data_IF_527584375030
#
_entry.id   IF_527584375030
#
_cell.length_a   1.000
_cell.length_b   1.000
_cell.length_c   1.000
_cell.angle_alpha   90.00
_cell.angle_beta   90.00
_cell.angle_gamma   90.00
#
_symmetry.space_group_name_H-M   'P 1'
#
loop_
_entity.id
_entity.type
_entity.pdbx_description
1 polymer ?
#
# COMPACT_ATOMS: atom_id res chain seq x y z
N UNK A 1 37.70 -63.49 -25.55
CA UNK A 1 36.96 -62.92 -24.48
C UNK A 1 37.18 -61.39 -24.46
N UNK A 2 36.03 -61.00 -24.58
CA UNK A 2 34.90 -59.45 -24.44
C UNK A 2 34.38 -59.25 -25.37
N UNK A 3 33.19 -59.88 -25.49
CA UNK A 3 32.01 -58.83 -26.33
C UNK A 3 31.52 -57.93 -25.02
N UNK A 4 30.77 -56.80 -25.56
CA UNK A 4 29.55 -55.68 -25.34
C UNK A 4 30.01 -54.73 -24.43
N UNK A 5 30.40 -53.99 -24.76
CA UNK A 5 29.89 -52.56 -24.00
C UNK A 5 30.09 -51.66 -25.03
N UNK A 6 28.90 -51.03 -25.70
CA UNK A 6 28.19 -49.96 -26.54
C UNK A 6 27.35 -49.48 -27.08
N UNK A 7 26.65 -50.41 -27.25
CA UNK A 7 25.10 -49.91 -27.84
C UNK A 7 24.19 -49.20 -26.88
N UNK A 8 23.65 -49.92 -25.41
CA UNK A 8 22.66 -49.39 -24.26
C UNK A 8 23.08 -48.07 -23.73
N UNK A 9 23.84 -47.14 -24.34
CA UNK A 9 24.08 -46.38 -23.77
C UNK A 9 23.15 -44.84 -24.46
N UNK A 10 23.25 -45.50 -25.73
CA UNK A 10 22.24 -43.91 -26.83
C UNK A 10 21.09 -44.58 -26.48
N UNK A 11 20.36 -44.67 -25.81
CA UNK A 11 18.85 -45.48 -26.03
C UNK A 11 17.66 -44.66 -25.03
N UNK A 12 19.14 -44.42 -23.78
CA UNK A 12 17.97 -43.68 -22.62
C UNK A 12 18.35 -42.46 -22.83
N UNK A 13 19.04 -41.74 -23.69
CA UNK A 13 18.73 -40.45 -23.66
C UNK A 13 18.20 -39.53 -24.49
N UNK A 14 17.20 -40.08 -24.86
CA UNK A 14 16.36 -39.61 -26.02
C UNK A 14 14.71 -39.51 -25.40
N UNK A 15 14.44 -40.33 -24.15
CA UNK A 15 13.07 -40.12 -24.42
C UNK A 15 12.90 -38.99 -22.93
N UNK A 16 14.20 -38.75 -22.02
CA UNK A 16 14.23 -37.84 -21.17
C UNK A 16 14.30 -36.28 -21.53
N UNK A 17 14.30 -36.18 -22.45
CA UNK A 17 14.37 -34.47 -23.35
C UNK A 17 13.50 -34.30 -23.87
N UNK A 18 12.32 -34.71 -24.50
CA UNK A 18 10.89 -34.45 -24.71
C UNK A 18 9.84 -33.91 -23.95
N UNK A 19 9.99 -34.35 -22.67
CA UNK A 19 8.79 -34.43 -21.05
C UNK A 19 9.72 -32.77 -20.32
N UNK A 20 10.54 -32.46 -20.62
CA UNK A 20 11.39 -31.58 -19.81
C UNK A 20 11.50 -30.06 -20.50
N UNK A 21 10.90 -29.94 -22.05
CA UNK A 21 10.95 -29.14 -22.56
C UNK A 21 9.25 -27.98 -22.47
N UNK A 22 8.20 -28.75 -22.23
CA UNK A 22 7.29 -27.57 -22.19
C UNK A 22 6.96 -27.49 -20.45
N UNK A 23 7.37 -28.52 -19.56
CA UNK A 23 7.53 -27.86 -17.95
C UNK A 23 8.24 -26.74 -17.77
N UNK A 24 10.18 -26.69 -18.65
CA UNK A 24 10.31 -25.82 -18.67
C UNK A 24 10.05 -24.66 -19.32
N UNK A 25 9.17 -24.58 -20.16
CA UNK A 25 8.42 -23.73 -20.79
C UNK A 25 7.43 -22.80 -19.74
N UNK A 26 6.86 -23.76 -19.20
CA UNK A 26 5.57 -23.74 -18.51
C UNK A 26 6.45 -22.83 -17.28
N UNK A 27 7.30 -23.22 -16.50
CA UNK A 27 8.19 -22.46 -15.51
C UNK A 27 8.70 -21.00 -15.92
N UNK A 28 9.06 -21.03 -17.16
CA UNK A 28 9.20 -19.64 -17.69
C UNK A 28 8.40 -18.97 -17.23
N UNK A 29 6.98 -19.21 -18.03
CA UNK A 29 6.03 -18.42 -17.74
C UNK A 29 5.52 -17.86 -16.78
N UNK A 30 5.71 -18.44 -15.25
CA UNK A 30 5.04 -18.76 -14.61
C UNK A 30 6.10 -17.38 -13.72
N UNK A 31 7.47 -17.33 -13.78
CA UNK A 31 8.32 -16.50 -13.57
C UNK A 31 8.14 -15.41 -14.18
N UNK A 32 7.49 -14.97 -15.24
CA UNK A 32 7.36 -13.72 -15.89
C UNK A 32 6.07 -12.90 -15.14
N UNK A 33 5.40 -13.41 -14.40
CA UNK A 33 4.32 -13.18 -14.00
C UNK A 33 4.46 -12.64 -12.25
N UNK A 34 5.47 -12.91 -11.80
CA UNK A 34 6.03 -12.17 -10.52
C UNK A 34 6.87 -10.96 -10.56
N UNK A 35 6.94 -9.94 -11.61
CA UNK A 35 8.07 -8.87 -11.76
C UNK A 35 7.43 -7.73 -12.08
N UNK A 36 6.16 -7.52 -11.30
CA UNK A 36 5.55 -6.23 -11.27
C UNK A 36 5.19 -5.81 -10.13
N UNK A 37 6.03 -6.33 -9.09
CA UNK A 37 5.50 -5.25 -7.96
C UNK A 37 6.70 -3.68 -7.98
N UNK A 38 6.34 -2.77 -8.53
CA UNK A 38 6.90 -1.48 -8.75
C UNK A 38 7.44 -1.30 -7.08
N UNK A 39 8.40 -1.22 -6.70
CA UNK A 39 9.02 -0.88 -5.37
C UNK A 39 8.34 0.55 -5.66
N UNK A 40 7.59 1.21 -5.39
CA UNK A 40 7.07 2.09 -4.35
C UNK A 40 7.57 2.29 -3.06
N UNK A 41 8.39 3.14 -2.72
CA UNK A 41 9.22 3.63 -1.16
C UNK A 41 7.98 4.16 -0.21
N UNK A 42 7.42 3.36 -0.56
CA UNK A 42 6.54 3.26 1.01
C UNK A 42 6.95 2.51 1.58
N UNK A 43 7.15 3.08 3.11
CA UNK A 43 7.36 2.45 4.12
C UNK A 43 6.93 1.44 4.71
N UNK A 44 6.99 0.75 5.88
CA UNK A 44 6.52 -0.87 6.38
C UNK A 44 5.04 -0.54 5.88
N UNK A 45 4.46 -1.62 5.87
CA UNK A 45 2.81 -1.25 5.47
C UNK A 45 2.28 -1.86 6.48
N UNK A 46 0.58 -1.48 7.02
CA UNK A 46 -0.17 -2.09 7.61
C UNK A 46 -0.32 -3.57 8.15
N UNK A 47 -0.18 -4.59 7.23
CA UNK A 47 -0.33 -5.68 6.75
C UNK A 47 -1.50 -5.90 6.27
N UNK A 48 -2.56 -4.83 5.67
CA UNK A 48 -3.68 -4.90 4.72
C UNK A 48 -3.49 -4.57 3.66
N UNK A 49 -4.87 -5.28 2.72
CA UNK A 49 -4.43 -4.88 1.54
C UNK A 49 -5.44 -4.49 1.62
N UNK A 50 -5.68 -3.34 0.08
CA UNK A 50 -6.84 -2.42 0.16
C UNK A 50 -7.59 -2.50 -0.98
N UNK A 51 -7.48 -3.90 -1.97
CA UNK A 51 -7.88 -4.28 -3.15
C UNK A 51 -9.45 -4.31 -2.75
N UNK A 52 -9.89 -4.75 -2.38
CA UNK A 52 -11.35 -5.45 -2.22
C UNK A 52 -12.44 -4.97 -1.05
N UNK A 53 -11.34 -4.23 0.51
CA UNK A 53 -12.04 -4.28 1.41
C UNK A 53 -10.98 -2.97 1.96
N UNK A 54 -11.42 -1.83 2.41
CA UNK A 54 -10.84 -0.46 2.96
C UNK A 54 -10.02 -0.92 4.26
N UNK A 55 -9.06 -0.23 4.26
CA UNK A 55 -8.07 -0.55 5.64
C UNK A 55 -8.87 -0.24 6.76
N UNK A 56 -8.95 -1.17 7.53
CA UNK A 56 -9.95 -0.65 8.94
C UNK A 56 -9.49 -1.54 10.20
N UNK A 57 -8.88 -2.50 9.89
CA UNK A 57 -8.22 -3.23 11.19
C UNK A 57 -7.20 -2.41 12.21
N UNK A 58 -6.65 -1.53 11.79
CA UNK A 58 -5.75 -0.65 12.50
C UNK A 58 -5.66 0.52 12.02
N UNK A 59 -6.30 1.77 13.08
CA UNK A 59 -6.81 2.87 12.73
C UNK A 59 -5.25 3.94 12.21
N UNK A 60 -5.54 4.90 11.42
CA UNK A 60 -4.41 5.48 11.37
C UNK A 60 -4.14 4.71 10.14
N UNK A 61 -4.08 3.98 9.14
CA UNK A 61 -3.80 2.89 7.85
C UNK A 61 -4.76 3.97 6.93
N UNK A 62 -4.65 4.21 5.75
CA UNK A 62 -5.23 4.78 5.04
C UNK A 62 -4.37 3.84 2.96
N UNK A 63 -5.05 3.81 2.55
CA UNK A 63 -4.87 2.67 0.77
C UNK A 63 -4.15 3.93 -0.06
N UNK A 64 -2.87 3.45 -0.19
CA UNK A 64 -1.74 3.85 -1.47
C UNK A 64 -1.67 2.20 -1.84
N UNK A 65 -1.68 2.82 -3.46
CA UNK A 65 -1.40 1.40 -4.15
C UNK A 65 -1.64 0.15 -4.07
N UNK A 66 -2.57 0.37 -3.27
CA UNK A 66 -3.52 -1.56 -2.96
C UNK A 66 -3.08 -1.78 -1.74
N UNK A 67 -2.46 -0.77 -1.02
CA UNK A 67 -1.83 -1.67 0.02
C UNK A 67 -2.31 -0.14 1.12
N UNK A 68 -2.34 -1.10 2.54
CA UNK A 68 -2.50 0.30 3.40
C UNK A 68 -1.08 0.52 4.31
N UNK A 69 -0.98 1.88 4.23
CA UNK A 69 -0.20 2.08 4.85
C UNK A 69 -0.11 3.00 6.00
N UNK A 70 0.48 3.23 7.10
CA UNK A 70 0.28 4.72 7.93
C UNK A 70 0.54 5.61 7.34
N UNK A 71 -1.00 6.70 7.92
CA UNK A 71 -0.65 8.12 7.25
C UNK A 71 0.63 8.33 7.00
N UNK A 72 1.10 8.93 8.41
CA UNK A 72 2.59 9.92 8.56
C UNK A 72 3.49 9.27 7.11
N UNK A 73 3.58 7.98 7.43
CA UNK A 73 4.30 7.09 6.03
C UNK A 73 3.90 7.43 4.93
N UNK A 74 2.91 7.87 4.37
CA UNK A 74 2.36 8.08 3.34
C UNK A 74 2.94 9.49 2.99
N UNK A 75 2.41 10.06 4.13
CA UNK A 75 2.73 11.89 3.84
C UNK A 75 4.61 12.25 3.59
N UNK A 76 5.20 11.73 4.51
CA UNK A 76 6.56 11.61 4.41
C UNK A 76 6.84 11.29 2.72
N UNK A 77 6.18 10.16 2.42
CA UNK A 77 6.82 9.15 1.05
C UNK A 77 6.43 9.83 0.02
N UNK A 78 5.33 10.97 -0.08
CA UNK A 78 5.04 11.93 -1.06
C UNK A 78 5.62 13.38 -1.40
N UNK A 79 5.49 13.24 -2.95
CA UNK A 79 6.40 13.76 -3.70
C UNK A 79 5.79 14.93 -4.15
N UNK A 80 4.68 14.78 -4.17
CA UNK A 80 3.54 16.19 -3.99
C UNK A 80 2.46 16.02 -3.30
N UNK A 81 1.32 16.68 -2.97
CA UNK A 81 0.27 16.88 -2.40
C UNK A 81 -1.23 16.19 -2.82
N UNK A 82 -0.63 16.10 -4.23
CA UNK A 82 -1.98 14.79 -5.14
C UNK A 82 -1.87 13.65 -4.94
N UNK A 83 -0.25 12.81 -4.18
CA UNK A 83 0.14 11.45 -4.17
C UNK A 83 -1.12 10.66 -3.72
N UNK A 84 -1.87 11.62 -2.56
CA UNK A 84 -3.07 10.99 -1.81
C UNK A 84 -3.92 12.05 -1.76
N UNK A 85 -5.02 11.73 -1.94
CA UNK A 85 -6.34 12.49 -2.11
C UNK A 85 -6.52 13.25 -0.26
N UNK A 86 -6.07 12.85 0.44
CA UNK A 86 -5.70 13.35 1.60
C UNK A 86 -4.72 13.90 2.46
N UNK A 87 -3.69 14.22 1.61
CA UNK A 87 -3.04 14.86 1.76
C UNK A 87 -2.98 16.79 1.76
N UNK A 88 -2.59 17.53 2.73
CA UNK A 88 -2.61 18.92 2.24
C UNK A 88 -1.47 19.48 2.79
N UNK A 89 -1.67 20.96 2.41
CA UNK A 89 -0.80 21.81 2.84
C UNK A 89 -1.19 22.74 3.88
N UNK A 90 -2.74 23.45 3.40
CA UNK A 90 -3.96 24.39 4.08
C UNK A 90 -5.14 23.86 4.22
N UNK A 91 -5.54 24.56 4.88
CA UNK A 91 -7.01 23.65 5.43
C UNK A 91 -7.85 24.40 4.05
N UNK A 92 -7.65 24.71 3.35
CA UNK A 92 -8.51 25.08 1.69
C UNK A 92 -8.07 23.95 1.24
N UNK A 93 -7.18 23.30 1.08
CA UNK A 93 -6.66 22.01 0.38
C UNK A 93 -7.91 21.09 0.39
N UNK A 94 -8.50 21.08 1.62
CA UNK A 94 -9.07 19.99 2.57
C UNK A 94 -10.63 20.38 2.17
N UNK A 95 -10.95 20.95 1.98
CA UNK A 95 -12.33 22.12 1.86
C UNK A 95 -12.29 21.73 0.05
N UNK A 96 -11.20 21.97 -0.94
CA UNK A 96 -11.35 21.81 -2.63
C UNK A 96 -11.36 20.77 -2.76
N UNK A 97 -10.42 19.66 -1.81
CA UNK A 97 -10.38 18.16 -2.12
C UNK A 97 -11.69 17.58 -1.44
N UNK A 98 -12.76 18.01 -0.94
CA UNK A 98 -13.82 17.59 -0.50
C UNK A 98 -13.66 16.43 0.60
N UNK A 99 -12.33 16.76 1.25
CA UNK A 99 -11.63 15.27 2.08
C UNK A 99 -11.95 15.63 3.27
N UNK A 100 -12.38 17.18 3.52
CA UNK A 100 -12.52 17.68 5.29
C UNK A 100 -12.24 18.55 5.06
N UNK A 101 -12.01 19.82 6.27
CA UNK A 101 -12.24 21.12 6.19
C UNK A 101 -10.77 21.46 7.37
N UNK A 102 -10.12 20.44 7.78
CA UNK A 102 -8.97 20.81 8.89
C UNK A 102 -7.91 20.26 8.39
N UNK A 103 -6.75 20.82 8.04
CA UNK A 103 -5.44 20.05 7.69
C UNK A 103 -4.19 19.85 8.84
N UNK A 104 -4.46 18.64 9.31
CA UNK A 104 -3.30 18.44 10.52
C UNK A 104 -2.19 17.96 9.83
N UNK A 105 -0.93 18.69 10.48
CA UNK A 105 0.45 19.11 10.27
C UNK A 105 0.76 17.54 11.26
N UNK A 106 1.91 16.81 10.79
CA UNK A 106 2.80 15.80 11.75
C UNK A 106 3.81 16.78 12.61
N UNK A 107 4.24 16.22 13.94
CA UNK A 107 5.06 16.88 14.34
C UNK A 107 6.37 16.76 14.10
N UNK A 108 6.78 15.69 13.16
CA UNK A 108 7.87 15.48 12.29
C UNK A 108 8.32 16.69 11.78
N UNK A 109 9.39 17.42 11.65
CA UNK A 109 9.61 18.11 10.50
C UNK A 109 9.81 18.18 8.85
N UNK A 110 10.46 16.64 9.01
CA UNK A 110 10.67 15.97 7.53
C UNK A 110 8.99 15.96 6.70
N UNK A 111 8.23 15.55 7.18
CA UNK A 111 7.14 15.47 6.52
C UNK A 111 6.13 17.05 6.36
N UNK A 112 6.25 17.41 4.89
CA UNK A 112 6.10 18.34 4.23
C UNK A 112 4.25 18.70 4.27
N UNK A 113 4.02 17.47 3.96
CA UNK A 113 2.41 17.50 3.92
C UNK A 113 1.44 16.90 5.01
N UNK A 114 0.88 17.82 5.40
CA UNK A 114 -0.45 17.31 6.77
C UNK A 114 -1.49 16.46 6.21
N UNK A 115 -2.39 16.04 6.76
CA UNK A 115 -3.85 14.79 6.91
C UNK A 115 -4.94 15.70 6.44
N UNK A 116 -5.69 15.11 5.70
CA UNK A 116 -7.25 16.14 6.14
C UNK A 116 -8.12 15.19 7.19
N UNK A 117 -8.75 16.13 7.72
CA UNK A 117 -9.97 15.52 8.22
C UNK A 117 -10.98 16.24 8.28
N UNK A 118 -12.62 15.61 8.54
CA UNK A 118 -13.63 16.56 8.45
C UNK A 118 -13.72 16.43 10.42
N UNK A 119 -13.17 17.83 10.58
CA UNK A 119 -13.70 18.82 12.00
C UNK A 119 -15.27 18.98 12.25
N UNK A 120 -16.56 18.31 12.62
CA UNK A 120 -17.47 19.10 12.48
C UNK A 120 -16.96 19.60 14.30
N UNK A 121 -17.14 21.20 13.81
CA UNK A 121 -17.06 22.74 14.94
C UNK A 121 -18.86 22.44 15.62
N UNK A 122 -19.27 21.52 15.71
CA UNK A 122 -20.38 21.25 16.54
C UNK A 122 -20.31 21.75 18.03
N UNK A 123 -19.82 22.66 18.45
CA UNK A 123 -20.41 23.18 20.49
C UNK A 123 -19.69 21.63 20.97
N UNK A 124 -18.43 21.41 20.78
CA UNK A 124 -17.74 20.66 21.74
C UNK A 124 -17.05 21.48 23.02
N UNK A 125 -16.92 22.37 22.31
CA UNK A 125 -16.02 23.12 23.61
C UNK A 125 -16.70 24.22 23.98
N UNK A 126 -18.26 24.82 23.77
CA UNK A 126 -19.13 25.83 24.45
C UNK A 126 -20.04 25.21 25.27
N UNK A 127 -20.18 23.60 24.93
CA UNK A 127 -21.81 23.63 25.58
C UNK A 127 -21.41 22.86 27.25
N UNK A 128 -20.35 22.33 27.33
CA UNK A 128 -19.86 22.14 29.12
C UNK A 128 -19.59 23.75 29.85
N UNK A 129 -19.01 24.77 29.36
CA UNK A 129 -19.62 26.37 29.74
C UNK A 129 -20.32 27.22 29.96
N UNK A 130 -21.07 26.56 28.89
CA UNK A 130 -22.79 27.34 28.71
C UNK A 130 -23.50 27.12 29.66
N UNK A 131 -23.22 25.74 29.95
CA UNK A 131 -24.71 24.81 30.91
C UNK A 131 -24.22 25.44 32.62
N UNK A 132 -23.32 25.80 33.05
CA UNK A 132 -23.14 26.12 34.37
C UNK A 132 -23.18 27.62 34.43
N UNK A 133 -23.44 28.57 33.58
CA UNK A 133 -23.72 29.97 33.53
C UNK A 133 -25.28 30.03 33.62
N UNK A 134 -26.22 29.00 33.21
CA UNK A 134 -27.97 29.33 32.85
C UNK A 134 -28.59 28.89 34.25
N UNK A 135 -27.69 28.35 35.08
CA UNK A 135 -28.33 28.06 36.97
C UNK A 135 -27.54 28.93 37.92
N UNK A 136 -28.29 29.90 37.84
CA UNK A 136 -27.96 30.64 38.51
C UNK A 136 -29.71 31.64 38.75
#
# INVERSE_FOLDING_TARGET
MQEGSNAEHQLNQTMASFRIAPFALFCFLAASVMFAVEKTEAGIPCGESCVFLPCFIIPGCSCKDKVCYLNHVIASTAKTMNDHHLLCQSHEDCITKRTGNFCANFPNQDIKYGWCFRAESEGFMLKDHLKMSITN
#
